data_IF_338737671575
#
_entry.id   IF_338737671575
#
_cell.length_a   1.000
_cell.length_b   1.000
_cell.length_c   1.000
_cell.angle_alpha   90.00
_cell.angle_beta   90.00
_cell.angle_gamma   90.00
#
_symmetry.space_group_name_H-M   'P 1'
#
loop_
_entity.id
_entity.type
_entity.pdbx_description
1 polymer ?
#
# COMPACT_ATOMS: atom_id res chain seq x y z
N UNK A 1 -0.27 -23.83 21.15
CA UNK A 1 0.04 -22.51 21.64
C UNK A 1 0.12 -21.88 20.07
N UNK A 2 -0.12 -21.37 19.39
CA UNK A 2 0.57 -20.01 17.92
C UNK A 2 0.85 -18.96 19.10
N UNK A 3 1.90 -18.13 18.67
CA UNK A 3 2.35 -17.30 18.14
C UNK A 3 2.78 -16.67 17.43
N UNK A 4 2.49 -15.19 17.15
CA UNK A 4 1.73 -14.19 16.15
C UNK A 4 2.96 -12.97 16.59
N UNK A 5 3.88 -12.68 15.77
CA UNK A 5 4.92 -11.77 15.88
C UNK A 5 4.84 -10.94 15.18
N UNK A 6 4.63 -9.17 16.24
CA UNK A 6 3.96 -8.00 15.69
C UNK A 6 5.90 -7.69 15.32
N UNK A 7 5.60 -6.87 13.90
CA UNK A 7 6.80 -5.74 14.05
C UNK A 7 6.65 -4.49 13.93
N UNK A 8 5.27 -4.23 13.95
CA UNK A 8 4.66 -2.68 14.34
C UNK A 8 4.39 -2.89 16.01
N UNK A 9 4.06 -1.67 16.39
CA UNK A 9 4.01 -1.09 17.60
C UNK A 9 2.70 -2.02 18.12
N UNK A 10 1.74 -2.08 17.08
CA UNK A 10 0.57 -2.68 17.72
C UNK A 10 -0.16 -3.31 16.04
N UNK A 11 -0.76 -4.49 16.46
CA UNK A 11 -1.59 -4.94 14.60
C UNK A 11 -3.08 -4.97 15.10
N UNK A 12 -3.93 -4.74 14.37
CA UNK A 12 -5.42 -4.60 14.53
C UNK A 12 -5.71 -6.25 14.69
N UNK A 13 -7.15 -6.60 15.10
CA UNK A 13 -7.92 -7.71 14.93
C UNK A 13 -8.23 -8.11 14.11
N UNK A 14 -8.55 -7.23 13.55
CA UNK A 14 -8.93 -7.40 11.54
C UNK A 14 -8.04 -7.33 11.13
N UNK A 15 -6.62 -7.12 10.69
CA UNK A 15 -5.36 -7.44 10.36
C UNK A 15 -4.70 -8.80 10.42
N UNK A 16 -4.93 -8.81 11.61
CA UNK A 16 -4.67 -10.42 12.57
C UNK A 16 -5.24 -11.17 11.89
N UNK A 17 -6.40 -11.55 12.00
CA UNK A 17 -7.64 -12.50 11.09
C UNK A 17 -7.34 -12.64 9.64
N UNK A 18 -6.75 -11.80 9.32
CA UNK A 18 -6.50 -11.77 7.86
C UNK A 18 -5.06 -12.44 7.80
N UNK A 19 -3.64 -12.36 8.34
CA UNK A 19 -2.86 -12.19 8.30
C UNK A 19 -2.63 -14.25 9.05
N UNK A 20 -3.37 -14.64 9.81
CA UNK A 20 -3.84 -15.55 10.35
C UNK A 20 -4.72 -16.26 9.47
N UNK A 21 -5.02 -15.59 8.61
CA UNK A 21 -5.69 -17.21 7.33
C UNK A 21 -6.97 -17.44 8.17
N UNK A 22 -7.76 -16.89 8.92
CA UNK A 22 -8.92 -17.10 9.03
C UNK A 22 -9.46 -16.36 8.47
N UNK A 23 -10.10 -15.34 7.57
CA UNK A 23 -10.52 -14.45 7.14
C UNK A 23 -9.90 -14.24 5.47
N UNK A 24 -10.52 -14.61 4.15
CA UNK A 24 -10.10 -14.07 2.91
C UNK A 24 -10.25 -12.83 2.92
N UNK A 25 -11.00 -11.53 3.54
CA UNK A 25 -10.68 -10.68 2.81
C UNK A 25 -10.63 -9.45 4.16
N UNK A 26 -10.36 -8.86 3.67
CA UNK A 26 -10.10 -7.28 5.41
C UNK A 26 -12.00 -6.96 5.43
N UNK A 27 -12.51 -6.92 4.91
CA UNK A 27 -14.10 -6.94 4.64
C UNK A 27 -14.62 -7.81 5.59
N UNK A 28 -14.55 -8.82 5.49
CA UNK A 28 -15.11 -10.28 5.81
C UNK A 28 -14.75 -9.95 7.73
N UNK A 29 -14.04 -9.17 8.35
CA UNK A 29 -13.85 -9.23 9.38
C UNK A 29 -14.82 -8.58 10.34
N UNK A 30 -15.58 -8.07 9.94
CA UNK A 30 -16.99 -7.46 10.42
C UNK A 30 -17.93 -8.66 10.78
N UNK A 31 -18.14 -9.46 9.57
CA UNK A 31 -18.92 -10.09 9.40
C UNK A 31 -18.37 -11.93 10.56
N UNK A 32 -17.33 -11.86 10.42
CA UNK A 32 -16.38 -12.85 11.40
C UNK A 32 -16.93 -12.55 12.58
N UNK A 33 -16.25 -11.33 13.10
CA UNK A 33 -16.52 -11.12 14.36
C UNK A 33 -18.35 -10.63 14.93
N UNK A 34 -19.44 -10.44 14.37
CA UNK A 34 -20.64 -10.56 14.24
C UNK A 34 -21.27 -12.04 14.40
N UNK A 35 -20.59 -13.30 14.14
CA UNK A 35 -20.52 -14.48 13.98
C UNK A 35 -20.27 -15.70 15.33
N UNK A 36 -19.03 -15.14 15.49
CA UNK A 36 -18.01 -15.72 16.12
C UNK A 36 -17.58 -14.71 17.35
N UNK A 37 -17.74 -16.17 18.17
CA UNK A 37 -17.26 -15.43 19.50
C UNK A 37 -15.94 -14.97 19.11
N UNK A 38 -14.57 -14.42 20.23
CA UNK A 38 -13.82 -14.01 20.23
C UNK A 38 -13.23 -13.58 21.23
N UNK A 39 -12.29 -13.97 22.42
CA UNK A 39 -11.83 -13.23 23.76
C UNK A 39 -10.83 -12.25 23.31
N UNK A 40 -10.83 -11.43 24.08
CA UNK A 40 -9.38 -11.01 24.11
C UNK A 40 -9.00 -10.77 25.85
N UNK A 41 -7.58 -10.88 26.01
CA UNK A 41 -7.35 -11.32 27.23
C UNK A 41 -8.65 -11.58 28.39
N UNK A 42 -9.42 -12.98 27.73
CA UNK A 42 -10.69 -13.17 28.72
C UNK A 42 -11.84 -12.64 28.59
N UNK A 43 -11.75 -11.39 27.77
CA UNK A 43 -12.94 -10.32 27.41
C UNK A 43 -13.47 -10.85 26.32
N UNK A 44 -15.02 -10.67 25.86
CA UNK A 44 -15.83 -10.63 24.58
C UNK A 44 -15.18 -9.41 23.94
N UNK A 45 -14.85 -9.38 22.58
CA UNK A 45 -14.12 -8.57 21.30
C UNK A 45 -14.74 -8.66 20.30
N UNK A 46 -15.43 -7.64 19.79
CA UNK A 46 -16.13 -7.78 18.32
C UNK A 46 -15.50 -6.61 17.61
N UNK A 47 -15.03 -5.68 18.09
CA UNK A 47 -14.57 -4.62 17.43
C UNK A 47 -12.98 -4.94 16.08
N UNK A 48 -13.18 -4.83 14.89
CA UNK A 48 -12.42 -5.27 14.08
C UNK A 48 -11.02 -4.03 14.03
N UNK A 49 -11.27 -2.95 14.79
CA UNK A 49 -10.46 -2.04 14.98
C UNK A 49 -10.00 -1.66 16.46
N UNK A 50 -9.83 -3.32 17.14
CA UNK A 50 -9.40 -3.39 17.97
C UNK A 50 -7.78 -3.58 17.97
N UNK A 51 -6.88 -2.48 18.99
CA UNK A 51 -5.57 -3.02 18.96
C UNK A 51 -5.10 -4.24 19.93
N UNK A 52 -3.65 -5.23 19.36
CA UNK A 52 -3.21 -5.87 20.00
C UNK A 52 -1.73 -5.09 20.32
N UNK A 53 -1.11 -5.20 21.40
CA UNK A 53 0.13 -5.27 21.80
C UNK A 53 0.58 -6.51 21.95
N UNK A 54 2.10 -6.01 22.35
CA UNK A 54 3.00 -7.32 23.12
C UNK A 54 2.53 -7.92 24.15
N UNK A 55 2.29 -9.03 24.37
CA UNK A 55 1.56 -9.78 25.23
C UNK A 55 0.47 -10.14 25.62
N UNK A 56 -0.68 -9.64 24.59
CA UNK A 56 -1.85 -9.89 24.31
C UNK A 56 -2.10 -11.29 24.01
N UNK A 57 -3.26 -11.93 24.19
CA UNK A 57 -3.50 -12.78 23.85
C UNK A 57 -4.91 -13.00 23.56
N UNK A 58 -5.65 -13.59 22.34
CA UNK A 58 -6.93 -13.68 21.56
C UNK A 58 -7.08 -15.12 21.43
N UNK A 59 -8.01 -15.54 22.22
CA UNK A 59 -8.70 -16.78 22.04
C UNK A 59 -10.12 -16.56 21.33
N UNK A 60 -10.23 -17.96 20.30
CA UNK A 60 -11.11 -18.32 19.73
C UNK A 60 -11.88 -19.50 19.94
N UNK A 61 -13.06 -19.10 20.51
CA UNK A 61 -13.31 -20.66 21.60
C UNK A 61 -14.43 -21.42 20.57
N UNK A 62 -14.71 -21.33 19.49
CA UNK A 62 -15.51 -21.86 18.19
C UNK A 62 -14.97 -22.77 17.56
N UNK A 63 -13.27 -22.60 17.49
CA UNK A 63 -12.72 -22.76 16.52
C UNK A 63 -11.29 -23.33 17.74
N UNK A 64 -11.11 -23.43 18.74
CA UNK A 64 -10.44 -23.99 19.38
C UNK A 64 -8.85 -23.47 19.61
N UNK A 65 -9.05 -22.12 19.22
CA UNK A 65 -7.68 -21.62 18.77
C UNK A 65 -7.42 -20.48 19.16
N UNK A 66 -6.17 -20.30 20.09
CA UNK A 66 -5.23 -19.45 20.70
C UNK A 66 -4.46 -18.92 20.37
N UNK A 67 -4.09 -17.61 20.20
CA UNK A 67 -2.94 -17.00 19.69
C UNK A 67 -2.33 -15.86 20.57
N UNK A 68 -1.01 -15.98 20.91
CA UNK A 68 -0.41 -15.14 21.79
C UNK A 68 0.30 -14.07 21.11
N UNK A 69 0.19 -12.76 21.14
CA UNK A 69 0.88 -11.32 20.72
C UNK A 69 2.08 -11.43 21.18
N UNK A 70 3.41 -11.53 20.33
CA UNK A 70 4.48 -11.08 20.53
C UNK A 70 5.07 -10.33 19.45
N UNK A 71 5.83 -9.18 20.43
CA UNK A 71 6.86 -8.08 19.55
C UNK A 71 8.11 -8.79 19.14
N UNK A 72 8.31 -8.57 17.88
CA UNK A 72 9.56 -8.88 17.59
C UNK A 72 10.52 -7.90 18.07
N UNK A 73 12.30 -8.49 18.46
CA UNK A 73 12.94 -7.69 19.00
C UNK A 73 13.47 -6.69 18.68
N UNK A 74 13.32 -5.64 19.33
CA UNK A 74 14.42 -4.28 18.95
C UNK A 74 15.12 -4.53 18.02
N UNK A 75 16.33 -5.37 17.91
CA UNK A 75 17.21 -5.41 16.76
C UNK A 75 16.72 -5.91 15.51
N UNK A 76 16.03 -6.89 15.80
CA UNK A 76 15.00 -7.43 14.29
C UNK A 76 14.44 -6.02 13.49
N UNK A 77 13.60 -5.39 14.62
CA UNK A 77 12.85 -3.86 13.81
C UNK A 77 13.65 -3.11 13.79
N UNK A 78 14.66 -3.08 14.16
CA UNK A 78 15.63 -1.88 13.45
C UNK A 78 16.35 -2.20 12.00
N UNK A 79 16.57 -3.57 11.71
CA UNK A 79 16.98 -4.11 10.26
C UNK A 79 16.12 -3.85 9.62
N UNK A 80 14.69 -4.21 9.76
CA UNK A 80 13.58 -4.61 8.90
C UNK A 80 12.90 -2.84 8.46
N UNK A 81 13.58 -2.12 9.37
CA UNK A 81 13.27 -0.41 9.43
C UNK A 81 14.35 0.14 8.13
N UNK A 82 15.81 -0.71 8.32
CA UNK A 82 16.61 -0.11 7.28
C UNK A 82 16.49 -0.60 6.11
N UNK A 83 15.85 -2.01 6.23
CA UNK A 83 15.61 -1.84 4.64
C UNK A 83 14.44 -1.42 4.13
N UNK A 84 13.32 -1.25 4.78
CA UNK A 84 11.89 -0.72 4.25
C UNK A 84 12.86 1.12 4.07
N UNK A 85 13.57 1.41 4.22
CA UNK A 85 14.12 3.06 4.59
C UNK A 85 14.93 3.17 2.67
N UNK A 86 15.76 1.85 2.80
CA UNK A 86 16.13 1.40 1.06
C UNK A 86 15.19 1.43 0.17
N UNK A 87 14.11 0.67 0.49
CA UNK A 87 13.21 0.40 -0.78
C UNK A 87 12.15 1.40 -1.12
N UNK A 88 12.24 2.27 0.24
CA UNK A 88 11.55 4.09 0.00
C UNK A 88 12.69 5.15 -0.83
N UNK A 89 13.91 4.79 -0.51
CA UNK A 89 15.03 5.65 -1.63
C UNK A 89 14.73 4.81 -2.83
N UNK A 90 14.80 4.01 -3.31
CA UNK A 90 15.15 3.40 -4.36
C UNK A 90 13.33 3.65 -5.32
N UNK A 91 12.38 3.16 -4.62
CA UNK A 91 11.15 3.73 -5.31
C UNK A 91 10.91 5.24 -5.62
N UNK A 92 11.76 6.38 -4.68
CA UNK A 92 11.99 7.77 -5.18
C UNK A 92 12.67 8.15 -6.13
N UNK A 93 13.91 7.34 -6.28
CA UNK A 93 14.21 7.01 -7.34
C UNK A 93 14.12 7.22 -8.59
N UNK A 94 13.36 5.45 -8.44
CA UNK A 94 12.94 4.91 -9.42
C UNK A 94 11.39 5.94 -10.16
N UNK A 95 10.89 6.62 -9.02
CA UNK A 95 9.57 7.70 -9.31
C UNK A 95 9.84 8.83 -10.23
N UNK A 96 11.16 9.54 -9.53
CA UNK A 96 11.74 10.62 -10.26
C UNK A 96 12.46 10.68 -11.72
N UNK A 97 12.98 8.71 -12.06
CA UNK A 97 13.23 9.07 -13.38
C UNK A 97 11.96 8.34 -14.22
N UNK A 98 10.83 8.10 -13.84
CA UNK A 98 9.95 7.56 -14.48
C UNK A 98 9.00 8.84 -14.76
N UNK A 99 9.11 10.15 -14.12
CA UNK A 99 8.87 11.40 -14.51
C UNK A 99 9.66 12.12 -14.87
N UNK A 100 11.27 12.03 -15.02
CA UNK A 100 11.57 12.74 -16.30
C UNK A 100 11.79 12.59 -17.16
N UNK A 101 12.01 10.84 -17.62
CA UNK A 101 11.70 10.11 -19.33
C UNK A 101 10.32 10.45 -19.69
N UNK A 102 9.61 10.44 -19.01
CA UNK A 102 7.74 11.15 -19.41
C UNK A 102 8.33 12.58 -19.97
N UNK A 103 8.82 13.80 -18.87
CA UNK A 103 8.92 14.92 -19.70
C UNK A 103 9.66 14.97 -20.78
N UNK A 104 11.10 14.03 -20.89
CA UNK A 104 11.39 14.15 -22.03
C UNK A 104 11.25 13.82 -23.46
N UNK A 105 9.93 12.72 -23.22
CA UNK A 105 9.24 12.23 -24.09
C UNK A 105 8.08 13.46 -24.73
N UNK A 106 7.35 14.07 -23.83
CA UNK A 106 6.61 15.15 -23.89
C UNK A 106 7.12 16.02 -24.74
N UNK A 107 8.29 16.50 -24.40
CA UNK A 107 9.33 17.70 -25.01
C UNK A 107 9.41 17.66 -26.21
N UNK A 108 10.09 16.41 -26.88
CA UNK A 108 10.53 15.59 -28.09
C UNK A 108 9.23 15.61 -29.24
N UNK A 109 8.06 15.20 -28.43
CA UNK A 109 6.41 15.41 -29.14
C UNK A 109 6.40 16.16 -29.57
N UNK A 110 6.50 17.68 -29.21
CA UNK A 110 6.05 18.63 -28.85
C UNK A 110 7.06 19.25 -29.76
N UNK A 111 7.75 19.78 -29.35
CA UNK A 111 8.99 19.59 -30.73
C UNK A 111 8.87 19.23 -32.36
N UNK A 112 8.63 17.98 -32.38
CA UNK A 112 8.54 17.67 -33.77
C UNK A 112 7.38 17.95 -34.30
N UNK A 113 6.23 18.48 -33.10
CA UNK A 113 5.17 19.23 -34.06
C UNK A 113 5.08 20.30 -34.34
N UNK A 114 5.66 21.24 -33.23
CA UNK A 114 6.53 22.37 -33.81
C UNK A 114 6.79 22.47 -34.92
N UNK A 115 8.09 21.51 -35.37
CA UNK A 115 8.95 21.47 -36.24
C UNK A 115 7.61 21.09 -38.08
N UNK A 116 6.77 20.33 -37.56
CA UNK A 116 6.36 19.95 -38.92
C UNK A 116 5.52 20.81 -38.92
N UNK A 117 4.60 21.70 -38.16
CA UNK A 117 3.87 23.10 -38.53
C UNK A 117 4.12 24.35 -38.81
N UNK A 118 5.97 24.50 -38.53
CA UNK A 118 6.37 25.44 -39.17
C UNK A 118 7.15 24.99 -40.48
N UNK A 119 6.98 23.67 -41.28
CA UNK A 119 7.24 23.18 -42.75
C UNK A 119 5.79 23.37 -43.73
N UNK A 120 4.66 23.05 -42.57
CA UNK A 120 3.49 23.06 -43.45
C UNK A 120 3.26 24.27 -44.05
N UNK A 121 3.42 25.39 -42.52
CA UNK A 121 3.54 27.22 -43.19
C UNK A 121 4.09 27.45 -43.99
N UNK A 122 5.19 27.34 -44.19
CA UNK A 122 6.34 27.78 -45.55
C UNK A 122 6.14 27.07 -46.65
N UNK A 123 5.54 25.96 -46.88
CA UNK A 123 5.36 25.55 -48.27
C UNK A 123 3.94 26.13 -48.38
N UNK A 124 3.04 26.71 -47.64
CA UNK A 124 1.95 27.13 -47.98
C UNK A 124 2.20 27.72 -48.95
N UNK A 125 1.40 28.39 -50.14
CA UNK A 125 1.69 29.53 -51.14
C UNK A 125 0.70 30.69 -50.26
N UNK A 126 1.53 32.20 -50.41
CA UNK A 126 0.67 33.25 -50.27
C UNK A 126 -1.06 32.95 -51.00
N UNK A 127 -1.85 33.37 -50.13
CA UNK A 127 -3.00 34.14 -50.80
C UNK A 127 -2.50 35.02 -51.56
N UNK A 128 -2.12 36.15 -52.55
CA UNK A 128 -2.54 37.32 -52.83
C UNK A 128 -3.93 37.76 -53.23
N UNK A 129 -4.66 38.45 -52.50
CA UNK A 129 -5.99 38.75 -52.73
C UNK A 129 -6.42 39.59 -54.10
N UNK A 130 -6.71 38.87 -55.31
CA UNK A 130 -6.73 40.22 -56.77
C UNK A 130 -7.87 40.76 -56.30
N UNK A 131 -7.71 42.15 -56.42
CA UNK A 131 -8.92 42.83 -55.96
C UNK A 131 -8.86 43.20 -57.71
N UNK A 132 -10.42 43.33 -57.45
CA UNK A 132 -10.87 43.94 -58.80
C UNK A 132 -11.41 45.32 -58.41
#
# INVERSE_FOLDING_TARGET
MNTYTIYDEFITLGKLLKEAAIIETGGAAKHFLATNDVLYNGEFENRRGKKLFDGDVLEFPGFGLKINIVAATAEEIAEHQAELDEEARVKAIVKKINADNRKTETRQKSAANNKEQYFKRKTSKPKFSSSK
#
